data_IF_792634546889
#
_entry.id   IF_792634546889
#
_cell.length_a   1.000
_cell.length_b   1.000
_cell.length_c   1.000
_cell.angle_alpha   90.00
_cell.angle_beta   90.00
_cell.angle_gamma   90.00
#
_symmetry.space_group_name_H-M   'P 1'
#
loop_
_entity.id
_entity.type
_entity.pdbx_description
1 polymer ?
#
# COMPACT_ATOMS: atom_id res chain seq x y z
N UNK A 1 -1.59 -4.94 14.74
CA UNK A 1 -2.15 -5.19 13.68
C UNK A 1 -2.70 -4.27 12.78
N UNK A 2 -1.87 -3.47 11.96
CA UNK A 2 -1.79 -2.72 10.42
C UNK A 2 -1.67 -3.60 9.31
N UNK A 3 -0.38 -4.42 9.69
CA UNK A 3 0.66 -5.14 8.74
C UNK A 3 -0.43 -6.16 7.88
N UNK A 4 -1.46 -6.70 8.50
CA UNK A 4 -2.34 -7.84 8.01
C UNK A 4 -3.89 -7.07 6.53
N UNK A 5 -4.12 -5.91 7.42
CA UNK A 5 -4.55 -5.12 6.33
C UNK A 5 -3.82 -4.32 5.44
N UNK A 6 -2.50 -3.99 5.39
CA UNK A 6 -1.51 -3.94 4.49
C UNK A 6 -1.26 -5.37 3.80
N UNK A 7 -1.38 -6.11 4.18
CA UNK A 7 -1.27 -7.34 3.12
C UNK A 7 -2.24 -7.59 2.68
N UNK A 8 -3.24 -7.50 2.59
CA UNK A 8 -4.65 -7.62 1.67
C UNK A 8 -4.54 -5.95 0.85
N UNK A 9 -4.11 -5.44 1.43
CA UNK A 9 -3.64 -4.17 0.30
C UNK A 9 -2.30 -4.52 -0.12
N UNK A 10 -1.50 -4.94 -0.08
CA UNK A 10 0.08 -5.45 -0.79
C UNK A 10 -0.30 -6.78 -1.45
N UNK A 11 -1.46 -7.56 -1.23
CA UNK A 11 -1.90 -8.23 -1.81
C UNK A 11 -2.50 -7.60 -3.39
N UNK A 12 -2.91 -6.21 -3.23
CA UNK A 12 -2.96 -5.22 -4.36
C UNK A 12 -1.50 -5.04 -4.95
N UNK A 13 -0.92 -5.42 -4.81
CA UNK A 13 1.06 -5.04 -5.00
C UNK A 13 0.97 -5.86 -6.02
N UNK A 14 0.06 -7.33 -5.90
CA UNK A 14 0.33 -8.17 -6.83
C UNK A 14 -0.12 -7.56 -8.28
N UNK A 15 -0.77 -6.52 -8.57
CA UNK A 15 -1.67 -5.82 -9.58
C UNK A 15 -0.52 -5.14 -10.92
N UNK A 16 0.32 -4.92 -10.33
CA UNK A 16 1.40 -4.16 -10.72
C UNK A 16 2.84 -5.35 -11.69
N UNK A 17 3.04 -6.33 -10.54
CA UNK A 17 3.90 -7.62 -11.03
C UNK A 17 3.38 -8.19 -11.35
N UNK A 18 2.39 -8.65 -12.21
CA UNK A 18 1.77 -10.36 -13.34
C UNK A 18 0.98 -10.79 -12.57
N UNK A 19 -0.17 -10.15 -13.57
CA UNK A 19 -1.81 -10.61 -13.27
C UNK A 19 -1.80 -12.05 -13.84
N UNK A 20 -0.95 -12.96 -14.01
CA UNK A 20 -0.77 -14.50 -14.28
C UNK A 20 -0.64 -15.21 -12.60
N UNK A 21 -1.83 -15.03 -11.72
CA UNK A 21 -1.54 -15.75 -10.74
C UNK A 21 -1.58 -17.32 -11.43
N UNK A 22 -0.83 -17.96 -11.37
CA UNK A 22 -0.88 -19.15 -11.95
C UNK A 22 -2.22 -20.25 -10.46
N UNK A 23 -2.76 -21.43 -11.64
CA UNK A 23 -3.68 -22.71 -11.30
C UNK A 23 -3.29 -22.38 -9.43
N UNK A 24 -2.40 -23.07 -9.09
CA UNK A 24 -2.03 -23.43 -8.02
C UNK A 24 -2.26 -21.96 -6.69
N UNK A 25 -1.54 -20.93 -7.56
CA UNK A 25 -2.03 -19.53 -6.81
C UNK A 25 -3.39 -18.85 -6.35
N UNK A 26 -4.22 -19.51 -7.47
CA UNK A 26 -5.87 -19.04 -7.52
C UNK A 26 -6.57 -19.82 -6.54
N UNK A 27 -5.86 -21.02 -6.37
CA UNK A 27 -6.48 -22.32 -5.97
C UNK A 27 -5.94 -21.94 -4.13
N UNK A 28 -4.80 -21.72 -3.44
CA UNK A 28 -4.32 -21.81 -2.53
C UNK A 28 -4.71 -20.14 -1.87
N UNK A 29 -5.15 -19.19 -2.77
CA UNK A 29 -5.87 -17.90 -2.51
C UNK A 29 -7.47 -18.16 -1.79
N UNK A 30 -8.24 -19.15 -3.02
CA UNK A 30 -9.66 -19.38 -2.38
C UNK A 30 -9.48 -20.07 -0.92
N UNK A 31 -8.70 -21.09 -0.83
CA UNK A 31 -8.53 -21.66 0.29
C UNK A 31 -8.08 -21.29 1.70
N UNK A 32 -7.37 -20.19 1.38
CA UNK A 32 -6.57 -18.81 2.16
C UNK A 32 -8.16 -18.16 2.68
N UNK A 33 -8.66 -17.78 1.80
CA UNK A 33 -10.39 -17.50 1.70
C UNK A 33 -11.27 -17.94 2.78
N UNK A 34 -11.65 -19.29 2.04
CA UNK A 34 -12.53 -20.01 2.78
C UNK A 34 -12.32 -20.50 4.60
N UNK A 35 -10.79 -20.81 4.84
CA UNK A 35 -10.29 -20.57 5.95
C UNK A 35 -10.26 -19.15 6.89
N UNK A 36 -10.24 -18.03 6.12
CA UNK A 36 -10.67 -16.72 7.41
C UNK A 36 -11.78 -16.20 7.25
N UNK A 37 -12.95 -16.59 6.46
CA UNK A 37 -14.35 -16.34 6.25
C UNK A 37 -14.89 -17.29 7.21
N UNK A 38 -14.62 -18.70 7.44
CA UNK A 38 -15.48 -19.80 8.56
C UNK A 38 -14.47 -19.64 9.68
N UNK A 39 -13.01 -18.69 10.22
CA UNK A 39 -12.98 -18.73 11.10
C UNK A 39 -13.65 -17.04 11.87
N UNK A 40 -14.04 -16.34 10.57
CA UNK A 40 -14.89 -14.66 11.23
C UNK A 40 -16.73 -15.41 11.44
N UNK A 41 -17.09 -16.46 11.17
CA UNK A 41 -18.57 -17.18 10.93
C UNK A 41 -19.54 -16.68 9.89
N UNK A 42 -18.31 -16.67 8.50
CA UNK A 42 -19.10 -15.98 7.31
C UNK A 42 -18.76 -16.88 6.36
N UNK A 43 -18.54 -18.08 6.44
CA UNK A 43 -18.35 -19.20 5.33
C UNK A 43 -19.28 -19.28 4.22
N UNK A 44 -20.69 -18.54 4.37
CA UNK A 44 -21.47 -18.00 3.29
C UNK A 44 -21.41 -16.59 2.38
N UNK A 45 -20.23 -16.30 2.95
CA UNK A 45 -19.97 -14.85 2.00
C UNK A 45 -18.74 -15.16 1.17
N UNK A 46 -18.15 -16.49 0.89
CA UNK A 46 -16.89 -16.36 0.40
C UNK A 46 -16.46 -16.25 -0.91
N UNK A 47 -18.26 -16.44 -1.68
CA UNK A 47 -18.43 -16.33 -3.50
C UNK A 47 -18.77 -15.18 -3.65
N UNK A 48 -19.18 -14.49 -2.51
CA UNK A 48 -19.20 -12.59 -2.57
C UNK A 48 -18.23 -12.04 -2.30
N UNK A 49 -17.68 -12.64 -1.56
CA UNK A 49 -15.91 -11.78 -1.46
C UNK A 49 -15.14 -11.81 -2.56
N UNK A 50 -14.99 -13.21 -3.16
CA UNK A 50 -14.09 -13.85 -4.25
C UNK A 50 -15.04 -12.28 -5.04
N UNK A 51 -16.47 -12.60 -6.06
CA UNK A 51 -16.70 -11.63 -6.98
C UNK A 51 -16.14 -9.89 -6.45
N UNK A 52 -15.99 -8.98 -5.43
CA UNK A 52 -15.93 -8.40 -5.02
C UNK A 52 -14.66 -8.47 -5.38
N UNK A 53 -13.26 -8.78 -5.09
CA UNK A 53 -12.01 -8.47 -4.85
C UNK A 53 -11.97 -8.89 -6.85
N UNK A 54 -12.80 -9.88 -7.45
CA UNK A 54 -12.64 -9.59 -8.87
C UNK A 54 -12.52 -8.60 -9.89
N UNK A 55 -14.03 -7.65 -9.09
CA UNK A 55 -14.43 -6.45 -9.77
C UNK A 55 -13.63 -4.92 -9.44
N UNK A 56 -12.82 -5.93 -8.02
CA UNK A 56 -11.81 -4.69 -7.91
C UNK A 56 -10.74 -4.68 -8.56
N UNK A 57 -10.20 -5.96 -9.04
CA UNK A 57 -9.10 -5.88 -9.97
C UNK A 57 -9.27 -5.79 -11.27
N UNK A 58 -10.80 -5.91 -11.60
CA UNK A 58 -11.50 -5.28 -12.92
C UNK A 58 -11.12 -3.48 -12.75
N UNK A 59 -11.83 -3.29 -12.04
CA UNK A 59 -11.68 -1.36 -11.69
C UNK A 59 -10.64 -1.05 -11.67
N UNK A 60 -9.25 -1.54 -11.13
CA UNK A 60 -7.80 -0.72 -11.29
C UNK A 60 -7.66 -0.87 -12.62
N UNK A 61 -7.53 -2.07 -13.39
CA UNK A 61 -7.04 -2.76 -14.62
C UNK A 61 -7.81 -1.41 -15.47
N UNK A 62 -9.23 -1.08 -15.53
CA UNK A 62 -9.85 -0.10 -16.53
C UNK A 62 -9.14 0.88 -16.16
N UNK A 63 -9.04 1.18 -14.93
CA UNK A 63 -7.99 3.09 -14.53
C UNK A 63 -6.62 3.21 -14.79
N UNK A 64 -5.91 2.01 -15.05
CA UNK A 64 -4.44 2.31 -15.44
C UNK A 64 -3.83 1.00 -16.18
N UNK A 65 -3.60 1.30 -17.35
CA UNK A 65 -2.67 0.19 -18.12
C UNK A 65 -1.08 0.95 -17.41
N UNK A 66 -0.52 -0.40 -17.19
CA UNK A 66 0.62 -0.12 -16.10
C UNK A 66 1.79 -0.43 -17.21
N UNK A 67 1.62 -1.20 -18.34
CA UNK A 67 2.57 -1.50 -19.37
C UNK A 67 2.86 0.38 -20.30
N UNK A 68 1.52 1.17 -20.26
CA UNK A 68 1.48 2.02 -20.90
C UNK A 68 2.17 3.21 -20.11
N UNK A 69 1.65 3.46 -18.78
CA UNK A 69 2.13 4.10 -17.64
C UNK A 69 3.39 4.09 -17.72
N UNK A 70 4.29 2.77 -17.77
CA UNK A 70 5.52 2.83 -17.53
C UNK A 70 6.56 3.36 -18.48
N UNK A 71 5.72 3.15 -19.56
CA UNK A 71 5.94 3.99 -20.90
C UNK A 71 6.25 5.32 -21.40
N UNK A 72 5.04 5.84 -21.04
CA UNK A 72 4.68 7.40 -20.67
C UNK A 72 5.89 8.22 -19.75
N UNK A 73 6.23 7.07 -18.56
CA UNK A 73 7.08 7.70 -17.28
C UNK A 73 8.62 8.11 -17.86
N UNK A 74 8.77 6.70 -18.81
CA UNK A 74 10.02 6.59 -19.26
C UNK A 74 10.17 7.79 -20.54
N UNK A 75 9.36 8.00 -21.46
CA UNK A 75 10.07 8.94 -22.61
C UNK A 75 9.25 10.30 -21.79
N UNK A 76 8.87 10.62 -20.58
CA UNK A 76 8.50 11.56 -20.32
C UNK A 76 9.71 12.13 -18.99
N UNK A 77 10.38 11.24 -18.69
CA UNK A 77 11.30 11.54 -17.45
C UNK A 77 12.78 12.25 -18.49
N UNK A 78 13.25 11.82 -19.34
CA UNK A 78 13.92 12.94 -20.43
C UNK A 78 14.07 14.18 -20.57
N UNK A 79 12.45 14.58 -20.99
CA UNK A 79 12.08 15.62 -21.12
C UNK A 79 11.33 16.56 -20.11
N UNK A 80 11.32 15.88 -19.50
CA UNK A 80 10.86 16.67 -17.93
C UNK A 80 9.12 17.02 -17.67
N UNK A 81 8.76 16.14 -18.61
CA UNK A 81 7.18 16.13 -18.85
C UNK A 81 6.13 14.80 -17.96
N UNK A 82 7.29 14.86 -16.86
CA UNK A 82 5.95 13.74 -16.01
C UNK A 82 4.71 14.16 -15.53
N UNK A 83 5.12 15.58 -15.10
CA UNK A 83 3.59 16.18 -14.33
C UNK A 83 2.78 16.14 -15.35
N UNK A 84 2.49 15.82 -16.55
CA UNK A 84 1.42 15.42 -17.56
C UNK A 84 0.95 14.54 -17.64
N UNK A 85 2.37 13.62 -17.48
CA UNK A 85 1.65 11.92 -17.11
C UNK A 85 0.66 12.14 -16.16
N UNK A 86 1.74 12.56 -14.98
CA UNK A 86 0.79 12.22 -13.32
C UNK A 86 -0.64 12.79 -13.63
N UNK A 87 -1.07 13.81 -14.14
CA UNK A 87 -2.16 14.49 -14.25
C UNK A 87 -2.97 13.71 -14.68
N UNK A 88 -3.19 13.00 -15.85
CA UNK A 88 -3.46 11.95 -16.29
C UNK A 88 -4.27 10.84 -15.69
N UNK A 89 -3.72 10.09 -14.45
CA UNK A 89 -3.26 9.17 -14.03
C UNK A 89 -4.16 9.33 -12.66
N UNK A 90 -4.01 10.93 -12.14
CA UNK A 90 -4.25 11.77 -10.97
C UNK A 90 -5.93 11.59 -11.01
N UNK A 91 -6.30 12.51 -12.15
CA UNK A 91 -7.65 12.82 -12.39
C UNK A 91 -8.43 11.91 -12.39
N UNK A 92 -7.88 9.90 -12.48
CA UNK A 92 -8.70 8.70 -11.99
C UNK A 92 -8.67 8.67 -9.89
N UNK A 93 -7.70 9.32 -9.87
CA UNK A 93 -8.00 9.14 -7.90
C UNK A 93 -9.14 8.83 -7.71
N UNK A 94 -10.60 9.53 -7.97
CA UNK A 94 -11.36 9.68 -7.31
C UNK A 94 -12.33 7.57 -7.40
N UNK A 95 -12.12 7.36 -8.56
CA UNK A 95 -12.65 6.44 -9.20
C UNK A 95 -11.69 5.20 -8.61
N UNK A 96 -10.31 5.49 -7.78
CA UNK A 96 -9.48 4.62 -7.74
C UNK A 96 -10.32 4.11 -6.51
N UNK A 97 -10.24 5.71 -5.54
CA UNK A 97 -10.45 5.72 -4.29
C UNK A 97 -11.70 4.41 -3.77
N UNK A 98 -12.98 5.15 -4.72
CA UNK A 98 -14.30 4.38 -4.84
C UNK A 98 -13.54 3.09 -4.96
N UNK A 99 -12.94 2.22 -5.62
CA UNK A 99 -12.60 0.77 -6.12
C UNK A 99 -12.13 0.17 -4.77
N UNK A 100 -11.16 0.81 -3.48
CA UNK A 100 -11.05 0.70 -2.81
C UNK A 100 -11.68 0.47 -1.71
N UNK A 101 -12.53 1.39 -1.56
CA UNK A 101 -13.35 1.28 -0.34
C UNK A 101 -14.33 0.46 -0.57
N UNK A 102 -15.16 -0.07 -2.52
CA UNK A 102 -15.67 -0.92 -2.36
C UNK A 102 -15.18 -2.00 -1.88
N UNK A 103 -13.99 -2.21 -1.95
CA UNK A 103 -13.41 -3.80 -1.63
C UNK A 103 -13.36 -4.17 -0.15
N UNK A 104 -12.84 -3.13 0.53
CA UNK A 104 -12.57 -2.98 1.89
C UNK A 104 -14.12 -2.81 2.58
N UNK A 105 -15.53 -2.77 2.12
CA UNK A 105 -16.32 -2.93 2.82
C UNK A 105 -17.37 -4.38 2.24
N UNK A 106 -16.89 -4.97 0.70
CA UNK A 106 -17.11 -5.66 0.30
C UNK A 106 -16.70 -7.08 1.31
N UNK A 107 -14.98 -7.12 1.73
CA UNK A 107 -14.67 -7.70 2.29
C UNK A 107 -14.62 -7.83 3.97
N UNK A 108 -15.39 -7.02 4.28
CA UNK A 108 -15.02 -6.84 5.79
C UNK A 108 -16.07 -8.24 6.45
N UNK A 109 -16.86 -9.08 5.91
CA UNK A 109 -17.66 -10.04 6.53
C UNK A 109 -16.92 -11.30 6.95
N UNK A 110 -15.34 -11.75 5.89
CA UNK A 110 -14.37 -12.62 6.48
C UNK A 110 -13.34 -11.85 7.06
N UNK A 111 -13.29 -10.31 7.49
CA UNK A 111 -12.32 -9.77 8.59
C UNK A 111 -12.94 -10.66 10.30
N UNK A 112 -11.79 -10.22 10.96
CA UNK A 112 -12.39 -10.40 12.11
C UNK A 112 -12.68 -9.07 13.02
N UNK A 113 -13.15 -8.99 14.20
CA UNK A 113 -13.51 -7.54 14.59
C UNK A 113 -12.89 -6.77 14.32
N UNK A 114 -12.17 -6.70 15.58
CA UNK A 114 -10.79 -5.29 15.11
C UNK A 114 -10.63 -4.86 13.74
N UNK A 115 -10.56 -5.74 12.68
CA UNK A 115 -9.82 -5.58 11.47
C UNK A 115 -11.00 -4.13 11.00
N UNK A 116 -12.20 -4.73 11.25
CA UNK A 116 -13.87 -3.76 10.47
C UNK A 116 -13.78 -2.93 11.24
N UNK A 117 -12.91 -2.79 12.88
CA UNK A 117 -13.24 -1.40 13.58
C UNK A 117 -12.07 -0.66 12.98
N UNK A 118 -11.55 -0.91 12.30
CA UNK A 118 -10.46 0.04 11.57
C UNK A 118 -10.10 0.31 10.08
N UNK A 119 -11.35 -0.20 9.35
CA UNK A 119 -11.42 -0.22 8.14
C UNK A 119 -11.61 1.23 7.64
N UNK A 120 -12.40 2.21 8.31
CA UNK A 120 -12.60 3.35 8.13
C UNK A 120 -11.14 4.16 7.95
N UNK A 121 -10.41 3.99 9.00
CA UNK A 121 -9.08 4.54 9.57
C UNK A 121 -8.39 3.77 8.30
N UNK A 122 -7.92 2.75 7.61
CA UNK A 122 -7.47 2.46 6.43
C UNK A 122 -8.04 3.17 5.52
N UNK A 123 -8.97 3.12 5.25
CA UNK A 123 -9.48 4.18 3.75
C UNK A 123 -9.41 5.31 3.88
N UNK A 124 -9.31 6.35 5.09
CA UNK A 124 -8.64 7.30 5.08
C UNK A 124 -7.42 7.47 5.21
N UNK A 125 -6.22 6.54 5.93
CA UNK A 125 -4.72 6.43 5.43
C UNK A 125 -4.56 6.34 3.59
N UNK A 126 -5.33 5.33 2.76
CA UNK A 126 -5.46 5.11 1.47
C UNK A 126 -5.74 6.08 1.03
N UNK A 127 -6.48 7.18 1.07
CA UNK A 127 -7.32 8.59 0.69
C UNK A 127 -6.18 9.39 0.58
N UNK A 128 -6.08 9.28 1.96
CA UNK A 128 -4.44 10.27 2.18
C UNK A 128 -3.27 9.92 1.28
N UNK A 129 -2.62 8.78 1.15
CA UNK A 129 -1.70 8.34 0.58
C UNK A 129 -1.93 8.48 -1.28
N UNK A 130 -3.12 8.44 -1.58
CA UNK A 130 -3.64 8.79 -2.77
C UNK A 130 -3.47 10.41 -3.16
N UNK A 131 -3.93 11.16 -2.10
CA UNK A 131 -3.71 12.52 -2.05
C UNK A 131 -2.63 13.57 -1.80
N UNK A 132 -1.38 12.64 -1.56
CA UNK A 132 -0.13 12.82 -0.93
C UNK A 132 0.24 12.55 -2.15
N UNK A 133 -0.04 11.53 -3.30
CA UNK A 133 0.94 11.33 -4.45
C UNK A 133 0.17 11.93 -5.52
N UNK A 134 -1.12 12.22 -5.57
CA UNK A 134 -1.71 13.37 -6.77
C UNK A 134 -1.62 14.77 -5.96
N UNK A 135 -1.07 15.17 -5.21
CA UNK A 135 -0.95 16.44 -5.21
C UNK A 135 -0.30 17.31 -6.03
N UNK A 136 -1.40 18.22 -6.12
CA UNK A 136 -1.13 19.37 -7.51
C UNK A 136 -1.12 18.12 -8.63
N UNK A 137 -2.03 17.36 -9.03
CA UNK A 137 -1.76 16.64 -10.35
C UNK A 137 -0.67 15.98 -10.32
N UNK A 138 -0.24 15.45 -8.97
CA UNK A 138 1.17 14.44 -9.28
C UNK A 138 2.27 14.90 -9.22
N UNK A 139 2.52 16.70 -9.17
CA UNK A 139 3.88 17.06 -8.63
C UNK A 139 5.10 15.91 -7.91
N UNK A 140 4.62 15.85 -6.71
CA UNK A 140 5.50 14.97 -5.19
C UNK A 140 5.95 14.00 -6.35
N UNK A 141 4.82 13.15 -6.85
CA UNK A 141 5.59 11.95 -7.59
C UNK A 141 6.41 11.67 -8.75
N UNK A 142 6.18 13.23 -9.58
CA UNK A 142 6.70 13.30 -10.65
C UNK A 142 8.39 13.85 -9.80
N UNK A 143 7.78 15.34 -9.03
CA UNK A 143 9.66 15.39 -8.20
C UNK A 143 10.76 13.92 -7.84
N UNK A 144 9.87 13.23 -7.20
CA UNK A 144 10.45 12.01 -6.91
C UNK A 144 11.50 11.13 -7.81
N UNK A 145 10.50 11.28 -9.22
CA UNK A 145 11.22 10.30 -9.84
C UNK A 145 11.85 10.84 -10.76
N UNK A 146 12.08 12.15 -11.09
CA UNK A 146 12.99 13.01 -11.43
C UNK A 146 14.30 12.87 -10.60
N UNK A 147 13.72 12.98 -9.70
CA UNK A 147 15.09 13.38 -8.63
C UNK A 147 15.70 11.28 -8.42
N UNK A 148 15.48 10.32 -9.38
CA UNK A 148 16.42 9.17 -9.25
C UNK A 148 15.59 8.76 -7.56
N UNK A 149 14.41 8.69 -7.22
CA UNK A 149 13.50 7.90 -6.41
C UNK A 149 13.77 6.38 -6.41
N UNK A 150 13.18 5.97 -7.32
CA UNK A 150 12.81 4.94 -8.00
C UNK A 150 14.46 3.98 -7.62
N UNK A 151 14.88 4.74 -8.81
CA UNK A 151 16.87 3.72 -8.28
C UNK A 151 17.12 4.38 -6.98
N UNK A 152 16.98 5.27 -6.31
CA UNK A 152 17.64 5.23 -5.09
C UNK A 152 16.81 3.99 -3.83
N UNK A 153 15.92 3.83 -4.14
CA UNK A 153 14.67 2.75 -3.57
C UNK A 153 15.10 0.99 -3.85
N UNK A 154 15.42 1.14 -5.19
CA UNK A 154 16.19 -0.41 -5.54
C UNK A 154 17.55 -0.53 -5.13
N UNK A 155 18.46 0.55 -5.27
CA UNK A 155 20.16 0.22 -5.06
C UNK A 155 19.46 0.20 -3.51
N UNK A 156 18.83 1.08 -2.34
CA UNK A 156 18.88 0.98 -0.88
C UNK A 156 17.97 -0.25 -0.48
N UNK A 157 17.67 -1.11 -1.38
CA UNK A 157 16.80 -2.18 -1.17
C UNK A 157 16.87 -3.06 -0.06
N UNK A 158 18.59 -3.56 -0.28
CA UNK A 158 18.93 -4.13 1.20
C UNK A 158 19.10 -3.31 2.37
N UNK A 159 19.54 -2.56 2.32
CA UNK A 159 19.31 -1.86 3.80
C UNK A 159 17.73 -1.68 4.35
N UNK A 160 16.93 -1.41 3.15
CA UNK A 160 15.20 -1.53 3.54
C UNK A 160 14.95 -2.52 4.09
N UNK A 161 15.15 -3.67 3.58
CA UNK A 161 14.93 -4.74 3.58
C UNK A 161 15.33 -5.60 5.62
N UNK A 162 16.81 -4.92 5.55
CA UNK A 162 17.25 -4.54 6.76
C UNK A 162 16.33 -4.03 8.26
N UNK A 163 15.93 -2.90 7.62
CA UNK A 163 14.76 -2.14 8.30
C UNK A 163 13.82 -2.74 8.92
N UNK A 164 13.26 -3.83 7.96
CA UNK A 164 11.62 -4.23 8.20
C UNK A 164 11.99 -5.96 8.95
N UNK A 165 13.22 -6.57 8.91
CA UNK A 165 13.95 -7.34 9.23
C UNK A 165 13.59 -7.05 10.75
N UNK A 166 14.45 -6.11 11.40
CA UNK A 166 14.54 -5.54 12.35
C UNK A 166 13.43 -5.27 13.10
N UNK A 167 12.72 -4.84 12.74
CA UNK A 167 11.36 -4.48 13.36
C UNK A 167 10.40 -5.75 13.48
N UNK A 168 10.59 -6.51 12.28
CA UNK A 168 9.75 -8.04 12.58
C UNK A 168 10.29 -9.15 13.58
N UNK A 169 11.76 -8.96 13.67
CA UNK A 169 12.50 -9.58 14.72
C UNK A 169 12.34 -9.21 16.01
N UNK A 170 11.68 -7.77 16.25
CA UNK A 170 11.51 -7.33 17.67
C UNK A 170 10.01 -7.89 18.27
N UNK A 171 9.42 -8.35 17.24
CA UNK A 171 7.80 -8.89 17.52
C UNK A 171 8.20 -10.32 16.77
N UNK A 172 8.34 -11.29 17.90
CA UNK A 172 8.76 -12.72 17.96
C UNK A 172 8.01 -13.64 17.26
N UNK A 173 6.21 -13.27 17.55
CA UNK A 173 5.45 -13.74 16.87
C UNK A 173 4.41 -13.05 15.97
N UNK A 174 3.60 -13.55 15.42
CA UNK A 174 2.35 -13.14 14.90
C UNK A 174 1.00 -12.41 15.90
N UNK A 175 1.29 -13.46 16.91
CA UNK A 175 0.10 -13.64 18.44
C UNK A 175 1.03 -12.47 19.03
N UNK A 176 2.37 -12.44 19.20
CA UNK A 176 2.86 -11.30 20.07
C UNK A 176 2.60 -9.95 19.31
N UNK A 177 2.30 -9.91 18.21
CA UNK A 177 2.38 -8.68 17.36
C UNK A 177 0.58 -8.24 17.44
N UNK A 178 -0.30 -8.66 18.03
CA UNK A 178 -1.43 -8.77 18.28
C UNK A 178 -1.85 -8.62 19.71
N UNK A 179 -0.63 -8.11 20.55
CA UNK A 179 -0.75 -7.82 22.19
C UNK A 179 -0.48 -6.33 22.04
N UNK A 180 0.10 -5.99 21.27
CA UNK A 180 0.91 -4.02 20.82
C UNK A 180 -0.10 -3.94 21.49
N UNK A 181 -0.06 -2.80 22.68
CA UNK A 181 -0.64 -1.59 22.53
C UNK A 181 -0.15 -0.54 21.34
N UNK A 182 -1.58 -0.10 20.84
CA UNK A 182 -1.80 1.60 20.39
C UNK A 182 -0.56 2.02 20.48
N UNK A 183 0.29 2.36 21.14
CA UNK A 183 1.37 2.99 21.56
C UNK A 183 2.65 2.36 21.12
N UNK A 184 2.69 0.71 21.05
CA UNK A 184 3.52 0.46 20.82
C UNK A 184 3.88 0.02 19.42
N UNK A 185 2.68 -0.22 18.76
CA UNK A 185 2.42 -0.06 17.49
C UNK A 185 3.24 1.07 16.78
N UNK A 186 2.42 2.38 17.06
CA UNK A 186 3.04 3.55 16.65
C UNK A 186 4.79 3.48 16.98
N UNK A 187 5.37 3.37 17.76
CA UNK A 187 6.74 3.46 18.41
C UNK A 187 7.11 2.32 17.08
N UNK A 188 6.83 1.24 16.53
CA UNK A 188 7.43 0.01 15.89
C UNK A 188 7.51 0.70 14.50
N UNK A 189 6.04 1.31 13.92
CA UNK A 189 5.77 2.72 12.84
C UNK A 189 6.94 3.40 12.68
N UNK A 190 7.33 4.17 13.27
CA UNK A 190 8.53 5.38 13.68
C UNK A 190 9.49 4.55 13.59
N UNK A 191 10.22 3.45 14.25
CA UNK A 191 11.53 2.85 14.51
C UNK A 191 11.53 2.51 13.02
N UNK A 192 10.62 1.88 12.23
CA UNK A 192 10.68 1.28 10.68
C UNK A 192 10.96 2.68 9.46
N UNK A 193 9.97 3.42 9.75
CA UNK A 193 10.10 4.71 8.88
C UNK A 193 11.11 5.31 8.83
N UNK A 194 12.00 5.61 10.17
CA UNK A 194 13.29 6.50 10.58
C UNK A 194 13.95 5.80 9.99
N UNK A 195 13.99 3.99 10.15
CA UNK A 195 15.93 3.32 9.64
C UNK A 195 15.27 3.67 7.83
N UNK A 196 14.09 3.21 7.37
CA UNK A 196 13.95 3.02 5.90
C UNK A 196 14.61 5.26 5.51
N UNK A 197 14.08 5.98 5.91
CA UNK A 197 14.65 7.50 5.72
C UNK A 197 15.89 7.43 5.69
N UNK A 198 17.10 6.99 7.39
CA UNK A 198 18.02 6.82 7.03
C UNK A 198 18.67 6.35 5.97
N UNK A 199 18.39 4.99 5.69
CA UNK A 199 18.95 4.60 4.18
C UNK A 199 18.67 5.33 2.90
N UNK A 200 17.50 6.11 3.10
CA UNK A 200 17.58 6.81 1.33
C UNK A 200 18.49 8.02 1.72
N UNK A 201 18.50 8.71 2.96
CA UNK A 201 19.63 9.63 2.65
C UNK A 201 21.26 9.47 2.45
N UNK A 202 21.42 8.47 1.90
CA UNK A 202 22.58 8.35 1.63
C UNK A 202 22.99 8.45 -0.50
N UNK A 203 21.24 8.44 -0.45
CA UNK A 203 21.33 8.11 -1.98
C UNK A 203 22.04 10.09 -2.25
N UNK A 204 22.32 10.09 -4.07
CA UNK A 204 23.14 11.16 -4.32
C UNK A 204 22.00 12.44 -4.26
N UNK A 205 20.86 12.27 -3.94
CA UNK A 205 20.01 13.71 -4.02
C UNK A 205 19.75 13.25 -2.65
N UNK A 206 19.13 14.51 -1.60
CA UNK A 206 18.51 14.36 -0.39
C UNK A 206 16.76 14.01 -0.90
N UNK A 207 16.41 14.11 -2.10
CA UNK A 207 14.78 14.62 -2.23
C UNK A 207 13.90 13.16 -1.88
N UNK A 208 14.51 12.17 -2.37
CA UNK A 208 13.95 10.68 -2.24
C UNK A 208 13.90 10.64 -0.48
N UNK A 209 14.62 10.71 -0.07
CA UNK A 209 14.19 10.60 1.54
C UNK A 209 13.62 11.79 2.07
N UNK A 210 13.83 12.97 2.20
CA UNK A 210 12.63 13.89 2.55
C UNK A 210 11.25 13.70 2.33
N UNK A 211 11.03 13.26 0.72
CA UNK A 211 10.09 12.54 0.48
C UNK A 211 9.01 11.25 1.19
N UNK A 212 10.05 10.40 0.87
CA UNK A 212 9.72 9.08 2.23
C UNK A 212 9.20 9.81 3.10
N UNK A 213 10.05 10.28 3.61
CA UNK A 213 9.88 11.24 5.63
C UNK A 213 8.34 11.89 5.38
N UNK A 214 8.55 12.62 4.50
CA UNK A 214 6.95 13.69 4.24
C UNK A 214 5.72 12.62 4.40
N UNK A 215 6.10 11.39 3.11
CA UNK A 215 4.75 10.99 2.91
C UNK A 215 4.43 9.84 4.31
N UNK A 216 5.91 9.19 4.85
CA UNK A 216 5.16 8.22 6.28
C UNK A 216 4.84 9.31 7.38
N UNK A 217 4.78 10.68 7.85
CA UNK A 217 4.32 11.43 8.07
C UNK A 217 3.11 11.90 7.92
N UNK A 218 2.58 11.87 6.86
CA UNK A 218 1.54 12.05 6.19
C UNK A 218 0.54 11.03 6.33
N UNK A 219 0.63 9.50 6.06
CA UNK A 219 0.26 8.45 6.30
C UNK A 219 -0.12 8.36 7.96
N UNK A 220 1.36 8.48 8.53
CA UNK A 220 0.88 8.57 10.52
C UNK A 220 -0.40 8.94 11.04
N UNK A 221 -0.78 10.21 10.41
CA UNK A 221 -1.29 11.66 10.79
C UNK A 221 -2.84 10.91 10.28
N UNK A 222 -2.77 9.77 9.53
CA UNK A 222 -4.04 9.63 9.08
C UNK A 222 -4.60 8.23 9.63
N UNK A 223 -3.86 7.51 10.09
CA UNK A 223 -4.15 6.76 11.80
C UNK A 223 -4.06 7.21 13.20
N UNK A 224 -4.91 5.92 14.33
CA UNK A 224 -4.88 6.14 15.54
C UNK A 224 -3.06 6.79 16.20
N UNK A 225 -2.57 6.74 15.22
CA UNK A 225 -1.04 7.06 15.68
C UNK A 225 -0.91 8.44 16.24
N UNK A 226 -1.51 8.98 14.81
CA UNK A 226 -1.45 10.76 15.24
C UNK A 226 -1.33 11.95 16.67
N UNK A 227 -2.28 10.59 17.58
CA UNK A 227 -2.56 11.43 18.55
C UNK A 227 -1.72 10.83 19.96
N UNK A 228 -0.80 9.68 19.53
CA UNK A 228 0.24 9.15 20.22
C UNK A 228 1.58 9.89 20.56
#
# INVERSE_FOLDING_TARGET
MIWKIVFVAFLAVGVLGEYQLSEIQRQQYRDMLKAQCKKNGAEDKVEEVQEVMKTFAQCVMGLFDVNALKREIEEAKPNGALDEVFKKYCAKSPQLKSCIHSLTAGVAPCMDQTAREHIASANNATDQLIDFVCFKDGDRIALFIAEGGPECFQEKSGPIRACVDKVKSSVSSIEAAQILSLGDQCGKYDELTTCIVKALEECSTPTPANMAESLFRYVRNGTPCKNQ
#
